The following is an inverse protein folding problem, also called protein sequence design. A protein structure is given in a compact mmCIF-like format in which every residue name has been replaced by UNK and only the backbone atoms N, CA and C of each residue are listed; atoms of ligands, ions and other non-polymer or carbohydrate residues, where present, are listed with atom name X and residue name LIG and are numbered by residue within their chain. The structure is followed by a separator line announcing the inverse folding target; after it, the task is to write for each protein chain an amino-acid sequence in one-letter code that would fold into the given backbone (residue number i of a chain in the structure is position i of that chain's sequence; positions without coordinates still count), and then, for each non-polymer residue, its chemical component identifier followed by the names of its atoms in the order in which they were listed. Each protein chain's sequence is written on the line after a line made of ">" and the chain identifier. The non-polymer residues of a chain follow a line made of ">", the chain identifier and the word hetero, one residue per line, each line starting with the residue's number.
data_IF_959533506318
#
_entry.id   IF_959533506318
#
_cell.length_a   1.000
_cell.length_b   1.000
_cell.length_c   1.000
_cell.angle_alpha   90.00
_cell.angle_beta   90.00
_cell.angle_gamma   90.00
#
_symmetry.space_group_name_H-M   'P 1'
#
loop_
_entity.id
_entity.type
_entity.pdbx_description
1 polymer ?
#
# COMPACT_ATOMS: atom_id res chain seq x y z
N UNK A 1 -45.09 -29.88 38.18
CA UNK A 1 -43.69 -29.39 38.23
C UNK A 1 -43.42 -30.31 37.04
N UNK A 2 -42.31 -29.87 36.32
CA UNK A 2 -41.84 -30.17 34.99
C UNK A 2 -40.43 -31.06 35.35
N UNK A 3 -40.10 -32.49 34.45
CA UNK A 3 -38.76 -32.67 34.51
C UNK A 3 -38.39 -34.41 34.10
N UNK A 4 -39.02 -34.38 32.60
CA UNK A 4 -37.76 -36.13 32.30
C UNK A 4 -37.08 -35.86 31.30
N UNK A 5 -36.03 -36.41 31.90
CA UNK A 5 -34.62 -36.03 31.17
C UNK A 5 -34.37 -36.83 30.02
N UNK A 6 -33.80 -36.37 29.10
CA UNK A 6 -33.79 -37.42 27.74
C UNK A 6 -31.79 -37.55 27.72
N UNK A 7 -31.69 -37.90 27.82
CA UNK A 7 -29.81 -38.16 27.63
C UNK A 7 -29.91 -38.83 26.42
N UNK A 8 -29.59 -37.94 24.92
CA UNK A 8 -29.25 -38.68 23.98
C UNK A 8 -27.94 -38.54 23.63
N UNK A 9 -26.55 -39.97 23.79
CA UNK A 9 -26.29 -40.25 22.80
C UNK A 9 -24.84 -39.10 22.44
N UNK A 10 -23.51 -39.41 22.68
CA UNK A 10 -22.71 -39.00 21.90
C UNK A 10 -22.04 -39.25 21.21
N UNK A 11 -22.17 -38.71 19.99
CA UNK A 11 -21.51 -38.44 18.63
C UNK A 11 -20.36 -37.90 18.32
N UNK A 12 -19.19 -38.70 18.32
CA UNK A 12 -17.55 -38.56 17.77
C UNK A 12 -17.77 -38.82 16.09
N UNK A 13 -17.80 -37.62 15.93
CA UNK A 13 -17.48 -36.83 14.54
C UNK A 13 -16.75 -35.70 14.59
N UNK A 14 -15.61 -35.46 13.53
CA UNK A 14 -14.40 -36.47 12.92
C UNK A 14 -13.18 -35.58 12.53
N UNK A 15 -12.20 -35.91 12.54
CA UNK A 15 -11.04 -35.23 12.16
C UNK A 15 -10.85 -35.71 10.65
N UNK A 16 -10.87 -33.61 10.00
CA UNK A 16 -10.44 -33.29 8.60
C UNK A 16 -9.40 -32.25 8.57
N UNK A 17 -8.68 -33.23 8.45
CA UNK A 17 -6.89 -32.64 7.92
C UNK A 17 -7.34 -31.05 7.09
N UNK A 18 -6.92 -29.89 7.63
CA UNK A 18 -6.74 -29.00 7.27
C UNK A 18 -6.19 -28.80 5.49
N UNK A 19 -6.34 -29.02 4.76
CA UNK A 19 -5.68 -28.44 3.51
C UNK A 19 -5.71 -27.20 3.89
N UNK A 20 -4.99 -26.01 4.11
CA UNK A 20 -4.60 -24.55 4.30
C UNK A 20 -5.81 -24.19 3.41
N UNK A 21 -6.60 -23.61 3.97
CA UNK A 21 -7.44 -22.50 3.48
C UNK A 21 -6.65 -21.70 3.06
N UNK A 22 -6.75 -20.56 1.84
CA UNK A 22 -6.36 -19.34 1.79
C UNK A 22 -6.27 -18.41 3.09
N UNK A 23 -5.47 -17.89 3.54
CA UNK A 23 -5.43 -16.87 4.65
C UNK A 23 -6.77 -15.45 4.07
N UNK A 24 -7.65 -15.39 4.79
CA UNK A 24 -8.45 -14.15 4.41
C UNK A 24 -7.46 -13.07 4.32
N UNK A 25 -7.79 -12.45 3.05
CA UNK A 25 -6.97 -11.19 2.80
C UNK A 25 -6.91 -9.86 3.97
N UNK A 26 -5.78 -9.39 4.44
CA UNK A 26 -5.32 -9.01 5.59
C UNK A 26 -5.87 -7.03 5.17
N UNK A 27 -7.06 -6.15 5.54
CA UNK A 27 -7.50 -5.47 4.87
C UNK A 27 -6.92 -4.29 5.94
N UNK A 28 -6.49 -3.46 5.07
CA UNK A 28 -5.93 -2.17 6.22
C UNK A 28 -6.71 -0.74 6.17
N UNK A 29 -6.70 0.10 7.22
CA UNK A 29 -6.90 1.41 7.46
C UNK A 29 -6.57 2.56 6.16
N UNK A 30 -7.85 3.25 5.99
CA UNK A 30 -7.29 4.59 5.46
C UNK A 30 -6.24 5.14 5.71
N UNK A 31 -5.41 5.63 5.38
CA UNK A 31 -3.90 6.16 5.80
C UNK A 31 -4.34 7.71 5.90
N UNK A 32 -2.78 8.74 6.49
CA UNK A 32 -3.64 10.02 6.59
C UNK A 32 -3.41 11.02 5.09
N UNK A 33 -4.73 11.80 4.84
CA UNK A 33 -4.30 12.78 3.54
C UNK A 33 -3.01 13.53 4.22
N UNK A 34 -2.19 13.77 3.26
CA UNK A 34 -0.99 14.34 3.28
C UNK A 34 -1.48 15.54 1.67
N UNK A 35 -1.27 16.52 2.31
CA UNK A 35 -0.55 17.94 1.50
C UNK A 35 0.72 17.86 0.04
N UNK A 36 0.06 17.95 -1.05
CA UNK A 36 0.79 17.26 -1.59
C UNK A 36 2.31 19.10 -1.63
N UNK A 37 2.95 18.90 -1.25
CA UNK A 37 4.68 19.96 -1.30
C UNK A 37 5.38 19.30 -2.53
N UNK A 38 6.36 20.12 -2.99
CA UNK A 38 7.73 20.42 -3.54
C UNK A 38 8.07 21.35 -3.10
N UNK A 39 9.47 20.80 -2.43
CA UNK A 39 10.34 22.25 -1.75
C UNK A 39 9.32 22.72 -1.52
N UNK A 40 9.78 24.23 -1.17
CA UNK A 40 9.03 25.49 -0.54
C UNK A 40 7.32 25.26 -1.08
N UNK A 41 7.48 24.58 -2.30
CA UNK A 41 5.89 25.04 -3.24
C UNK A 41 5.05 24.20 -2.22
N UNK A 42 3.48 24.46 -2.16
CA UNK A 42 2.74 23.71 -1.53
C UNK A 42 1.18 23.66 -2.65
N UNK A 43 1.07 22.96 -3.50
CA UNK A 43 -0.12 22.55 -4.34
C UNK A 43 -1.27 22.99 -3.73
N UNK A 44 -2.25 23.29 -4.15
CA UNK A 44 -3.65 23.47 -3.03
C UNK A 44 -4.43 21.85 -3.59
N UNK A 45 -3.96 20.56 -3.33
CA UNK A 45 -4.36 19.31 -3.52
C UNK A 45 -3.54 18.52 -2.31
N UNK A 46 -4.37 17.45 -2.53
CA UNK A 46 -3.85 16.47 -1.14
C UNK A 46 -4.20 15.18 -2.13
N UNK A 47 -3.20 14.30 -1.39
CA UNK A 47 -3.04 12.61 -1.70
C UNK A 47 -3.62 12.20 -0.24
N UNK A 48 -4.45 10.77 -0.80
CA UNK A 48 -4.96 10.05 0.76
C UNK A 48 -4.35 8.69 0.15
N UNK A 49 -4.33 7.47 1.24
CA UNK A 49 -4.94 5.93 0.61
C UNK A 49 -6.25 6.00 1.24
N UNK A 50 -6.81 5.59 0.38
CA UNK A 50 -8.61 5.20 0.59
C UNK A 50 -8.45 3.83 1.32
N UNK A 51 -7.69 3.02 1.15
CA UNK A 51 -7.60 1.52 2.16
C UNK A 51 -6.37 0.79 1.15
N UNK A 52 -6.23 -0.37 1.74
CA UNK A 52 -5.52 -0.99 0.97
C UNK A 52 -5.42 -2.67 1.92
N UNK A 53 -5.14 -3.76 0.85
CA UNK A 53 -5.10 -5.30 1.38
C UNK A 53 -4.13 -6.16 0.80
N UNK A 54 -3.49 -7.19 2.01
CA UNK A 54 -3.00 -8.28 1.15
C UNK A 54 -3.23 -9.03 0.52
N UNK A 55 -3.27 -9.44 -0.45
CA UNK A 55 -3.87 -10.65 -1.17
C UNK A 55 -3.21 -11.25 -2.12
N UNK A 56 -3.05 -12.22 -3.39
CA UNK A 56 -2.42 -12.58 -4.25
C UNK A 56 -2.71 -11.86 -5.60
N UNK A 57 -1.85 -11.47 -6.14
CA UNK A 57 -2.17 -10.25 -7.32
C UNK A 57 -2.74 -10.76 -8.35
N UNK A 58 -3.43 -10.44 -8.75
CA UNK A 58 -4.79 -11.30 -9.87
C UNK A 58 -4.11 -11.92 -11.38
N UNK A 59 -2.90 -10.97 -11.61
CA UNK A 59 -2.30 -11.54 -12.97
C UNK A 59 -1.26 -12.84 -12.46
N UNK A 60 -0.63 -12.72 -11.31
CA UNK A 60 0.39 -13.45 -10.93
C UNK A 60 0.16 -13.96 -9.70
N UNK A 61 -0.63 -14.41 -9.12
CA UNK A 61 -1.05 -15.02 -7.76
C UNK A 61 0.00 -16.47 -7.48
N UNK A 62 0.52 -16.49 -8.00
CA UNK A 62 1.45 -17.84 -8.28
C UNK A 62 2.65 -17.16 -7.42
N UNK A 63 3.19 -16.09 -7.52
CA UNK A 63 4.47 -15.36 -7.10
C UNK A 63 4.62 -14.96 -5.52
N UNK A 64 2.97 -15.05 -5.01
CA UNK A 64 2.68 -15.24 -3.36
C UNK A 64 1.60 -13.64 -3.30
N UNK A 65 2.20 -13.02 -2.16
CA UNK A 65 1.40 -12.00 -1.80
C UNK A 65 1.74 -10.46 -2.31
N UNK A 66 0.45 -10.06 -2.73
CA UNK A 66 0.86 -8.41 -2.94
C UNK A 66 -0.08 -7.66 -2.04
N UNK A 67 0.65 -6.51 -1.78
CA UNK A 67 -0.40 -5.24 -1.36
C UNK A 67 -1.20 -4.35 -2.66
N UNK A 68 -2.97 -4.23 -2.87
CA UNK A 68 -3.30 -3.90 -3.52
C UNK A 68 -3.71 -2.85 -2.66
N UNK A 69 -3.36 -1.46 -2.89
CA UNK A 69 -4.03 -0.08 -2.12
C UNK A 69 -4.60 0.72 -3.43
N UNK A 70 -5.86 1.61 -3.09
CA UNK A 70 -6.11 2.31 -3.68
C UNK A 70 -5.68 3.87 -2.79
N UNK A 71 -5.48 4.90 -3.67
CA UNK A 71 -5.02 6.65 -3.93
C UNK A 71 -6.04 7.45 -4.33
N UNK A 72 -6.11 8.21 -3.84
CA UNK A 72 -6.47 9.61 -4.48
C UNK A 72 -6.03 10.72 -4.27
N UNK A 73 -6.14 11.69 -5.63
CA UNK A 73 -5.75 13.01 -5.74
C UNK A 73 -6.96 13.92 -5.27
N UNK A 74 -7.24 14.87 -4.54
CA UNK A 74 -8.15 16.01 -4.50
C UNK A 74 -7.65 17.57 -4.51
N UNK A 75 -8.73 18.23 -4.61
CA UNK A 75 -8.10 19.95 -4.89
C UNK A 75 -8.06 20.13 -6.45
N UNK A 76 -7.68 21.39 -6.38
CA UNK A 76 -6.84 22.10 -7.82
C UNK A 76 -5.70 21.14 -8.34
N UNK A 77 -5.69 20.72 -9.35
CA UNK A 77 -4.67 20.24 -10.23
C UNK A 77 -3.95 21.07 -10.12
N UNK A 78 -2.22 21.42 -10.27
CA UNK A 78 -1.58 21.83 -11.16
C UNK A 78 -1.66 21.96 -12.77
N UNK A 79 -1.25 22.28 -13.52
CA UNK A 79 -1.05 22.45 -14.87
C UNK A 79 0.52 21.25 -15.08
N UNK A 80 1.11 21.03 -14.13
CA UNK A 80 2.44 19.93 -13.81
C UNK A 80 1.47 18.73 -13.18
N UNK A 81 2.42 17.70 -14.37
CA UNK A 81 2.07 16.04 -13.50
C UNK A 81 2.99 16.22 -12.00
N UNK A 82 2.24 15.60 -10.68
CA UNK A 82 2.62 15.48 -9.62
C UNK A 82 3.25 14.23 -9.58
N UNK A 83 3.94 13.81 -8.88
CA UNK A 83 4.38 12.34 -8.64
C UNK A 83 5.12 12.27 -6.93
N UNK A 84 4.45 11.48 -5.99
CA UNK A 84 4.49 10.74 -4.71
C UNK A 84 5.06 9.70 -4.68
N UNK A 85 5.44 9.87 -3.77
CA UNK A 85 6.10 8.38 -3.05
C UNK A 85 5.10 7.68 -2.19
N UNK A 86 4.53 6.32 -2.47
CA UNK A 86 3.51 5.60 -1.58
C UNK A 86 4.51 4.22 -1.16
N UNK A 87 4.84 4.14 0.16
CA UNK A 87 5.31 2.67 0.68
C UNK A 87 4.36 1.66 1.82
N UNK A 88 4.52 0.52 1.67
CA UNK A 88 4.02 -0.19 2.54
C UNK A 88 5.29 -0.58 3.68
N UNK A 89 4.49 -0.04 4.96
CA UNK A 89 5.76 -0.48 6.28
C UNK A 89 4.80 -1.16 6.60
N UNK A 90 5.61 -2.03 7.53
CA UNK A 90 5.73 -3.09 9.13
C UNK A 90 5.49 -2.16 10.15
N UNK A 91 4.90 -3.13 11.84
CA UNK A 91 5.05 -2.60 12.69
C UNK A 91 5.20 -1.82 13.09
N UNK A 92 6.93 -1.78 13.09
CA UNK A 92 8.27 -0.74 13.30
C UNK A 92 8.66 0.20 12.50
N UNK A 93 7.61 0.50 11.58
CA UNK A 93 7.71 1.52 10.34
C UNK A 93 8.97 2.09 9.83
N UNK A 94 9.19 0.31 9.56
CA UNK A 94 10.46 0.23 8.40
C UNK A 94 9.40 -0.14 6.92
N UNK A 95 10.01 0.40 5.72
CA UNK A 95 9.65 0.52 4.60
C UNK A 95 10.30 -0.76 3.70
N UNK A 96 9.29 -1.45 3.66
CA UNK A 96 9.36 -2.89 3.03
C UNK A 96 9.40 -2.70 1.25
N UNK A 97 8.41 -1.90 0.66
CA UNK A 97 8.44 -1.36 -0.68
C UNK A 97 7.67 -0.37 -0.73
N UNK A 98 8.57 0.45 -1.99
CA UNK A 98 7.76 2.20 -2.37
C UNK A 98 7.59 1.98 -4.10
N UNK A 99 6.72 2.55 -4.20
CA UNK A 99 6.08 2.61 -6.11
C UNK A 99 5.92 4.39 -5.74
N UNK A 100 6.02 4.89 -6.92
CA UNK A 100 5.39 6.20 -7.79
C UNK A 100 4.17 6.27 -7.58
N UNK A 101 3.34 6.77 -7.31
CA UNK A 101 1.83 7.50 -7.74
C UNK A 101 1.86 8.55 -8.22
N UNK A 102 1.60 9.02 -9.12
CA UNK A 102 0.69 10.28 -10.00
C UNK A 102 -0.47 10.63 -9.97
N UNK A 103 -0.63 12.36 -10.42
CA UNK A 103 -1.66 12.99 -10.69
C UNK A 103 -1.16 13.21 -12.05
N UNK A 104 -2.29 13.04 -13.09
CA UNK A 104 -3.70 12.63 -13.06
C UNK A 104 -3.40 10.70 -12.99
N UNK A 105 -3.42 9.67 -12.67
CA UNK A 105 -3.26 8.58 -12.16
C UNK A 105 -4.47 7.44 -12.27
N UNK A 106 -4.28 6.57 -12.03
CA UNK A 106 -4.97 4.95 -11.67
C UNK A 106 -5.39 4.89 -10.23
N UNK A 107 -6.43 5.30 -9.60
CA UNK A 107 -6.44 5.07 -8.19
C UNK A 107 -6.83 3.84 -7.47
N UNK A 108 -5.75 2.46 -8.35
CA UNK A 108 -6.12 0.97 -8.08
C UNK A 108 -4.30 0.89 -8.41
N UNK A 109 -3.78 0.33 -7.35
CA UNK A 109 -2.38 0.23 -7.89
C UNK A 109 -1.98 -0.77 -7.09
N UNK A 110 -0.45 -1.88 -7.02
CA UNK A 110 -0.22 -2.95 -6.41
C UNK A 110 0.99 -2.84 -6.46
N UNK A 111 1.74 -3.04 -4.85
CA UNK A 111 3.03 -3.43 -4.39
C UNK A 111 3.20 -5.22 -4.90
N UNK A 112 4.03 -5.55 -5.43
CA UNK A 112 4.60 -6.44 -6.00
C UNK A 112 3.30 -7.57 -6.11
N UNK A 113 3.73 -9.01 -6.58
CA UNK A 113 4.38 -9.48 -5.63
C UNK A 113 6.07 -9.56 -5.94
N UNK A 114 6.94 -9.48 -5.47
CA UNK A 114 7.81 -8.93 -5.21
C UNK A 114 9.38 -10.18 -4.96
N UNK A 115 10.20 -10.98 -5.06
CA UNK A 115 11.11 -11.22 -4.97
C UNK A 115 12.33 -10.97 -3.58
N UNK A 116 12.25 -11.36 -2.44
CA UNK A 116 12.77 -10.85 -1.33
C UNK A 116 12.13 -10.01 0.02
N UNK A 117 10.83 -9.23 -0.59
CA UNK A 117 10.31 -8.83 0.28
C UNK A 117 9.05 -9.36 0.17
N UNK A 118 8.94 -9.43 1.79
CA UNK A 118 7.34 -10.01 2.61
C UNK A 118 6.69 -9.29 2.93
N UNK A 119 5.71 -9.02 1.82
CA UNK A 119 4.36 -8.20 2.19
C UNK A 119 3.27 -8.21 3.21
N UNK A 120 3.63 -9.47 3.47
CA UNK A 120 2.47 -9.81 4.22
C UNK A 120 2.79 -9.31 5.71
N UNK A 121 3.84 -8.44 5.67
CA UNK A 121 4.49 -7.67 7.26
C UNK A 121 3.59 -6.34 7.27
N UNK A 122 3.37 -5.75 5.78
CA UNK A 122 2.46 -4.55 5.87
C UNK A 122 1.19 -4.67 6.61
N UNK A 123 1.48 -2.94 7.57
CA UNK A 123 1.00 -3.01 8.66
C UNK A 123 0.51 -1.48 8.06
N UNK A 124 0.63 -0.99 7.26
CA UNK A 124 0.14 0.32 6.78
C UNK A 124 0.45 0.31 5.42
N UNK A 125 -0.10 1.50 4.42
CA UNK A 125 0.18 2.22 3.37
C UNK A 125 0.68 3.56 3.33
N UNK A 126 1.61 4.06 3.08
CA UNK A 126 1.81 5.57 3.87
C UNK A 126 2.39 6.52 2.54
N UNK A 127 1.62 7.49 2.41
CA UNK A 127 2.24 8.72 1.02
C UNK A 127 3.15 9.55 1.93
N UNK A 128 3.99 9.70 0.96
CA UNK A 128 5.27 10.73 1.13
C UNK A 128 5.03 11.73 0.08
N UNK A 129 4.78 12.88 0.20
CA UNK A 129 5.25 13.99 -0.31
C UNK A 129 6.54 14.53 -0.44
N UNK A 130 6.71 14.88 -2.29
CA UNK A 130 7.91 15.27 -2.71
C UNK A 130 9.17 14.41 -2.14
N UNK A 131 9.28 13.36 -3.38
CA UNK A 131 10.29 11.99 -2.98
C UNK A 131 11.10 11.76 -4.72
N UNK A 132 10.37 12.38 -5.51
CA UNK A 132 10.38 12.24 -7.06
C UNK A 132 10.91 13.36 -8.03
N UNK A 133 11.64 13.28 -8.91
CA UNK A 133 11.48 13.96 -10.12
C UNK A 133 10.66 13.65 -11.21
N UNK A 134 10.36 14.46 -11.91
CA UNK A 134 8.97 14.32 -13.05
C UNK A 134 9.04 13.88 -14.49
N UNK A 135 10.86 13.56 -14.50
CA UNK A 135 10.81 13.11 -15.61
C UNK A 135 11.99 12.19 -15.74
N UNK A 136 11.35 10.71 -17.04
CA UNK A 136 12.43 10.21 -16.66
C UNK A 136 13.93 9.96 -17.33
N UNK A 137 14.60 11.35 -17.69
CA UNK A 137 15.56 11.70 -18.20
C UNK A 137 16.59 12.04 -17.53
N UNK A 138 17.47 11.65 -16.74
CA UNK A 138 18.38 12.18 -15.67
C UNK A 138 19.37 12.92 -16.10
N UNK A 139 19.61 13.53 -17.34
CA UNK A 139 20.87 14.08 -18.20
C UNK A 139 20.85 15.10 -18.46
N UNK A 140 20.11 16.51 -17.77
CA UNK A 140 21.08 17.87 -17.68
C UNK A 140 20.18 18.44 -16.57
N UNK A 141 20.94 18.61 -15.37
CA UNK A 141 20.06 18.71 -13.92
C UNK A 141 19.44 20.67 -14.59
N UNK A 142 19.86 21.24 -16.28
CA UNK A 142 19.21 22.67 -16.39
C UNK A 142 17.94 22.43 -17.20
N UNK A 143 17.75 21.54 -17.28
CA UNK A 143 16.40 20.84 -18.04
C UNK A 143 14.97 21.13 -17.08
N UNK A 144 15.24 20.89 -15.82
CA UNK A 144 14.44 20.81 -14.85
C UNK A 144 13.87 22.24 -14.28
N UNK A 145 12.84 22.16 -13.48
CA UNK A 145 12.59 23.55 -12.51
C UNK A 145 13.62 23.82 -11.32
N UNK A 146 15.01 23.26 -11.33
CA UNK A 146 16.06 23.56 -10.75
C UNK A 146 15.48 22.80 -9.09
N UNK A 147 14.49 21.90 -9.17
CA UNK A 147 14.17 21.13 -7.90
C UNK A 147 15.29 20.06 -7.52
N UNK A 148 15.90 19.54 -6.51
CA UNK A 148 16.44 18.45 -6.36
C UNK A 148 15.28 17.56 -5.23
N UNK A 149 14.45 16.30 -5.27
CA UNK A 149 13.90 16.15 -4.30
C UNK A 149 14.95 15.28 -2.86
N UNK A 150 14.21 14.99 -2.01
CA UNK A 150 15.04 14.38 -1.25
C UNK A 150 15.05 12.98 -1.40
N UNK A 151 16.29 12.69 -0.85
CA UNK A 151 16.62 10.90 -0.79
C UNK A 151 15.08 10.01 -0.68
N UNK A 152 14.90 9.42 -1.86
CA UNK A 152 13.68 8.52 -2.32
C UNK A 152 13.90 7.32 -1.46
N UNK A 153 13.13 7.41 -0.29
CA UNK A 153 12.23 5.83 0.64
C UNK A 153 12.91 4.71 -0.03
N UNK A 154 14.03 4.02 0.25
CA UNK A 154 13.98 2.49 0.02
C UNK A 154 13.53 1.11 1.14
N UNK A 155 13.46 -0.18 0.50
CA UNK A 155 13.48 -0.95 1.65
C UNK A 155 14.57 -1.08 2.98
N UNK A 156 14.09 -1.25 4.14
CA UNK A 156 14.67 -1.29 5.11
C UNK A 156 14.84 0.15 5.61
N UNK A 157 14.60 1.29 5.33
CA UNK A 157 14.51 2.60 5.82
C UNK A 157 13.69 3.09 6.88
N UNK A 158 13.83 3.15 7.98
CA UNK A 158 12.78 3.61 9.32
C UNK A 158 12.34 5.30 9.31
N UNK A 159 10.97 4.97 9.32
CA UNK A 159 10.02 6.02 9.53
C UNK A 159 10.35 7.04 10.71
#
# INVERSE_FOLDING_TARGET
>A
MRGGSLLIGVVLLAGLAGCGAPEPPRLGTPGQKVTVVRGERTYPMTAEILGWEVRPHPQVPERGPAVNYRYRFSGTAPEVRVELLACAIDANRVVILCAGIHHPGIDDQWFGPAEGFDLTRTTAVVVFPDQLHTSSNPADPKDFDGYYPPRRLGPGDRL
#
